data_IF_497703943878
#
_entry.id   IF_497703943878
#
_cell.length_a   1.000
_cell.length_b   1.000
_cell.length_c   1.000
_cell.angle_alpha   90.00
_cell.angle_beta   90.00
_cell.angle_gamma   90.00
#
_symmetry.space_group_name_H-M   'P 1'
#
loop_
_entity.id
_entity.type
_entity.pdbx_description
1 polymer ?
#
# COMPACT_ATOMS: atom_id res chain seq x y z
N UNK A 1 -10.55 -0.01 -17.68
CA UNK A 1 -10.88 -1.21 -16.50
C UNK A 1 -9.80 -2.28 -16.34
N UNK A 2 -9.04 -2.29 -15.00
CA UNK A 2 -7.94 -3.24 -15.28
C UNK A 2 -8.86 -4.67 -14.54
N UNK A 3 -8.22 -5.62 -15.77
CA UNK A 3 -8.96 -6.87 -15.57
C UNK A 3 -7.62 -7.69 -14.69
N UNK A 4 -7.75 -8.03 -13.50
CA UNK A 4 -7.36 -9.12 -12.59
C UNK A 4 -6.67 -10.51 -12.74
N UNK A 5 -7.50 -10.63 -13.82
CA UNK A 5 -7.12 -12.09 -14.06
C UNK A 5 -5.71 -12.06 -15.57
N UNK A 6 -5.68 -10.81 -15.75
CA UNK A 6 -4.66 -10.74 -16.31
C UNK A 6 -3.06 -10.44 -15.95
N UNK A 7 -2.74 -9.94 -14.40
CA UNK A 7 -2.22 -9.66 -14.31
C UNK A 7 -1.38 -11.03 -13.69
N UNK A 8 0.31 -11.21 -14.18
CA UNK A 8 1.29 -12.04 -13.41
C UNK A 8 1.73 -12.33 -12.44
N UNK A 9 2.29 -13.41 -12.05
CA UNK A 9 2.90 -13.56 -10.46
C UNK A 9 4.49 -13.18 -10.89
N UNK A 10 5.00 -12.96 -10.04
CA UNK A 10 6.19 -12.18 -10.62
C UNK A 10 7.20 -12.78 -9.03
N UNK A 11 8.32 -13.36 -9.70
CA UNK A 11 8.89 -13.78 -8.60
C UNK A 11 9.70 -12.61 -7.56
N UNK A 12 9.74 -12.94 -6.40
CA UNK A 12 10.22 -12.16 -5.18
C UNK A 12 9.92 -13.01 -3.90
N UNK A 13 10.66 -12.25 -2.77
CA UNK A 13 10.17 -12.65 -1.70
C UNK A 13 8.73 -12.45 -0.76
N UNK A 14 7.91 -12.01 -1.31
CA UNK A 14 6.62 -12.47 -1.07
C UNK A 14 5.74 -11.85 -2.35
N UNK A 15 4.29 -12.33 -2.43
CA UNK A 15 3.36 -12.56 -3.18
C UNK A 15 3.18 -11.26 -3.89
N UNK A 16 3.79 -10.61 -5.15
CA UNK A 16 3.77 -9.48 -5.98
C UNK A 16 3.10 -10.08 -7.40
N UNK A 17 2.03 -9.44 -7.86
CA UNK A 17 1.40 -9.35 -9.54
C UNK A 17 1.58 -8.37 -10.09
N UNK A 18 2.32 -8.16 -11.53
CA UNK A 18 2.16 -7.15 -12.01
C UNK A 18 1.26 -7.63 -13.67
N UNK A 19 0.87 -6.50 -13.89
CA UNK A 19 -0.07 -6.25 -15.07
C UNK A 19 0.56 -5.05 -16.03
N UNK A 20 1.18 -5.33 -17.50
CA UNK A 20 1.78 -4.52 -18.56
C UNK A 20 0.66 -3.79 -18.78
N UNK A 21 0.45 -2.62 -19.01
CA UNK A 21 -0.85 -1.98 -20.06
C UNK A 21 -1.60 -2.79 -19.33
N UNK A 22 -1.89 -2.62 -18.19
CA UNK A 22 -3.18 -2.95 -17.70
C UNK A 22 -4.83 -1.85 -17.33
N UNK A 23 -4.30 -0.56 -17.56
CA UNK A 23 -4.87 0.38 -18.21
C UNK A 23 -3.90 0.90 -19.68
N UNK A 24 -5.21 1.52 -20.72
CA UNK A 24 -5.16 1.79 -21.98
C UNK A 24 -3.94 3.25 -21.45
N UNK A 25 -3.63 3.52 -22.49
CA UNK A 25 -2.51 4.75 -22.87
C UNK A 25 -3.41 6.10 -22.98
N UNK A 26 -4.23 5.85 -23.21
CA UNK A 26 -5.88 7.16 -23.57
C UNK A 26 -6.66 7.15 -22.28
N UNK A 27 -7.06 6.16 -21.96
CA UNK A 27 -7.40 6.06 -20.23
C UNK A 27 -6.20 6.79 -19.33
N UNK A 28 -4.87 6.36 -19.09
CA UNK A 28 -3.85 6.90 -18.25
C UNK A 28 -3.82 8.48 -18.15
N UNK A 29 -4.23 8.70 -20.22
CA UNK A 29 -4.12 10.28 -20.02
C UNK A 29 -5.44 11.07 -19.66
N UNK A 30 -6.16 10.81 -19.55
CA UNK A 30 -7.16 11.03 -19.34
C UNK A 30 -7.28 11.11 -17.73
N UNK A 31 -7.11 10.36 -16.47
CA UNK A 31 -6.56 10.45 -15.38
C UNK A 31 -5.53 10.93 -14.76
N UNK A 32 -4.61 11.36 -16.03
CA UNK A 32 -3.75 12.42 -15.44
C UNK A 32 -4.14 13.60 -15.34
N UNK A 33 -5.23 13.98 -16.81
CA UNK A 33 -5.85 15.48 -16.64
C UNK A 33 -6.61 15.49 -15.77
N UNK A 34 -7.80 15.18 -14.78
CA UNK A 34 -8.12 14.36 -13.86
C UNK A 34 -7.32 14.98 -12.50
N UNK A 35 -6.05 14.41 -12.45
CA UNK A 35 -5.70 14.85 -11.29
C UNK A 35 -5.29 16.24 -11.11
N UNK A 36 -4.71 17.02 -12.44
CA UNK A 36 -3.98 17.95 -12.81
C UNK A 36 -5.09 18.79 -12.80
N UNK A 37 -6.46 18.66 -12.86
CA UNK A 37 -7.35 19.90 -12.73
C UNK A 37 -7.90 19.84 -11.87
N UNK A 38 -7.85 18.96 -10.57
CA UNK A 38 -8.03 18.93 -8.85
C UNK A 38 -7.82 19.84 -8.65
N UNK A 39 -8.64 20.95 -7.66
CA UNK A 39 -8.82 22.21 -7.47
C UNK A 39 -8.25 22.03 -5.93
N UNK A 40 -8.43 20.69 -5.39
CA UNK A 40 -7.41 21.02 -4.30
C UNK A 40 -6.72 19.55 -3.94
N UNK A 41 -5.44 19.28 -3.21
CA UNK A 41 -4.98 18.10 -2.71
C UNK A 41 -5.19 18.23 -1.03
N UNK A 42 -5.01 16.97 -0.57
CA UNK A 42 -5.31 17.13 0.44
C UNK A 42 -4.03 17.46 1.47
N UNK A 43 -3.22 17.21 1.24
CA UNK A 43 -1.88 17.20 1.92
C UNK A 43 -1.00 16.99 0.65
N UNK A 44 0.54 17.80 1.22
CA UNK A 44 2.03 18.13 1.26
C UNK A 44 2.31 16.79 1.75
N UNK A 45 2.41 15.31 1.05
CA UNK A 45 3.18 15.11 1.99
C UNK A 45 4.67 15.43 1.83
N UNK A 46 5.50 15.49 3.05
CA UNK A 46 6.59 15.62 2.60
C UNK A 46 7.27 14.67 1.73
N UNK A 47 8.08 15.30 1.01
CA UNK A 47 9.10 14.86 -0.17
C UNK A 47 8.60 15.15 -1.68
N UNK A 48 7.71 15.83 -1.61
CA UNK A 48 7.04 16.49 -2.57
C UNK A 48 5.67 15.03 -3.45
N UNK A 49 5.27 14.72 -2.45
CA UNK A 49 4.13 14.08 -3.25
C UNK A 49 2.69 14.76 -2.42
N UNK A 50 1.59 15.42 -3.46
CA UNK A 50 0.34 15.12 -3.25
C UNK A 50 -0.64 14.19 -3.78
N UNK A 51 -1.26 14.30 -2.96
CA UNK A 51 -2.42 13.08 -2.79
C UNK A 51 -4.40 13.68 -2.68
N UNK A 52 -5.26 13.20 -3.31
CA UNK A 52 -6.52 13.40 -3.17
C UNK A 52 -6.84 11.92 -2.52
N UNK A 53 -7.09 12.13 -1.40
CA UNK A 53 -7.27 10.56 -0.49
C UNK A 53 -8.77 10.21 -0.56
N UNK A 54 -8.74 9.12 -0.33
CA UNK A 54 -10.18 8.69 0.36
C UNK A 54 -10.87 8.95 1.27
N UNK A 55 -11.38 9.57 1.76
CA UNK A 55 -11.98 10.09 3.34
C UNK A 55 -12.09 11.50 3.74
N UNK A 56 -11.44 12.40 2.47
CA UNK A 56 -11.15 13.40 2.73
C UNK A 56 -12.57 14.40 2.23
N UNK A 57 -12.60 15.57 2.21
CA UNK A 57 -13.92 16.22 2.00
C UNK A 57 -13.69 16.56 0.42
N UNK A 58 -12.19 16.80 0.05
CA UNK A 58 -11.95 16.95 -1.43
C UNK A 58 -12.12 15.62 -2.32
N UNK A 59 -12.07 14.73 -1.65
CA UNK A 59 -11.77 13.42 -2.77
C UNK A 59 -13.29 13.11 -2.95
N UNK A 60 -14.29 13.26 -2.30
CA UNK A 60 -15.58 13.62 -3.29
C UNK A 60 -16.20 14.40 -4.37
N UNK A 61 -15.38 16.04 -3.77
CA UNK A 61 -15.91 16.53 -4.59
C UNK A 61 -15.14 16.42 -6.46
N UNK A 62 -13.66 15.80 -5.96
CA UNK A 62 -13.32 15.36 -6.91
C UNK A 62 -13.40 14.14 -7.96
N UNK A 63 -13.91 13.16 -7.16
CA UNK A 63 -14.88 12.38 -7.88
C UNK A 63 -16.06 12.77 -8.77
N UNK A 64 -17.05 13.73 -7.97
CA UNK A 64 -17.78 13.97 -8.82
C UNK A 64 -17.37 14.85 -10.28
N UNK A 65 -16.38 15.74 -10.37
CA UNK A 65 -16.11 16.05 -11.42
C UNK A 65 -14.91 15.04 -12.16
N UNK A 66 -14.81 14.07 -11.88
CA UNK A 66 -13.78 12.96 -12.34
C UNK A 66 -14.51 11.51 -13.09
N UNK A 67 -14.74 11.75 -13.96
CA UNK A 67 -16.05 10.36 -14.54
C UNK A 67 -14.74 9.32 -14.41
N UNK A 68 -14.21 9.38 -15.10
CA UNK A 68 -12.74 7.84 -15.21
C UNK A 68 -12.21 7.82 -14.03
N UNK A 69 -11.71 8.91 -13.16
CA UNK A 69 -11.35 8.33 -11.49
C UNK A 69 -12.62 7.84 -10.96
N UNK A 70 -13.53 8.57 -10.88
CA UNK A 70 -14.58 7.61 -10.43
C UNK A 70 -14.93 6.34 -10.68
N UNK A 71 -15.04 6.36 -11.95
CA UNK A 71 -15.19 4.42 -12.75
C UNK A 71 -14.35 3.82 -11.92
N UNK A 72 -13.05 4.20 -12.36
CA UNK A 72 -11.99 3.12 -11.70
C UNK A 72 -12.56 3.35 -10.08
N UNK A 73 -12.39 4.29 -9.17
CA UNK A 73 -12.80 3.87 -7.79
C UNK A 73 -14.03 3.23 -8.01
N UNK A 74 -15.19 3.32 -8.25
CA UNK A 74 -16.38 2.60 -8.25
C UNK A 74 -15.87 0.40 -8.57
N UNK A 75 -14.81 0.53 -9.30
CA UNK A 75 -14.87 -0.53 -9.38
C UNK A 75 -13.63 -1.53 -8.30
N UNK A 76 -12.64 -0.50 -8.05
CA UNK A 76 -12.19 -0.96 -7.01
C UNK A 76 -13.14 -0.96 -5.53
N UNK A 77 -13.96 -0.36 -5.59
CA UNK A 77 -14.41 -0.33 -4.29
C UNK A 77 -16.22 -1.06 -4.59
N UNK A 78 -15.91 -2.21 -5.25
CA UNK A 78 -16.94 -3.43 -5.62
C UNK A 78 -16.30 -4.69 -4.73
N UNK A 79 -17.54 -5.28 -4.14
CA UNK A 79 -16.55 -6.71 -3.51
C UNK A 79 -16.78 -7.60 -4.95
N UNK A 80 -17.25 -7.79 -5.66
CA UNK A 80 -16.66 -8.66 -6.92
C UNK A 80 -15.73 -8.11 -7.37
N UNK A 81 -15.09 -7.11 -7.75
CA UNK A 81 -13.52 -6.59 -7.99
C UNK A 81 -12.56 -7.42 -6.44
N UNK A 82 -12.81 -6.77 -5.23
CA UNK A 82 -12.26 -7.53 -3.99
C UNK A 82 -12.05 -8.70 -4.07
N UNK A 83 -12.98 -9.54 -4.53
CA UNK A 83 -13.01 -11.48 -4.63
C UNK A 83 -12.03 -11.79 -5.50
N UNK A 84 -12.07 -10.97 -6.87
CA UNK A 84 -11.22 -11.65 -7.73
C UNK A 84 -9.86 -11.13 -7.23
N UNK A 85 -9.19 -10.20 -6.62
CA UNK A 85 -7.63 -9.93 -6.18
C UNK A 85 -7.59 -11.10 -4.77
N UNK A 86 -8.56 -11.38 -4.42
CA UNK A 86 -8.64 -12.32 -3.11
C UNK A 86 -8.28 -13.70 -3.17
N UNK A 87 -8.95 -14.07 -4.46
CA UNK A 87 -8.91 -15.29 -5.20
C UNK A 87 -7.33 -15.49 -5.78
N UNK A 88 -6.74 -14.59 -6.68
CA UNK A 88 -5.51 -14.58 -6.71
C UNK A 88 -4.28 -14.24 -5.89
N UNK A 89 -4.70 -14.10 -4.30
CA UNK A 89 -3.73 -14.51 -3.40
C UNK A 89 -4.10 -15.66 -2.61
N UNK A 90 -5.22 -16.57 -2.78
CA UNK A 90 -5.88 -17.27 -1.79
C UNK A 90 -4.37 -18.28 -1.63
N UNK A 91 -4.05 -19.05 -2.08
CA UNK A 91 -2.92 -19.87 -2.16
C UNK A 91 -1.74 -19.26 -1.39
N UNK A 92 -1.85 -18.14 -1.29
CA UNK A 92 -0.09 -17.28 -0.55
C UNK A 92 -0.34 -17.38 0.50
N UNK A 93 -1.69 -17.53 1.16
CA UNK A 93 -2.16 -17.06 2.42
C UNK A 93 -1.46 -17.78 3.26
N UNK A 94 -1.78 -19.25 3.32
CA UNK A 94 -0.98 -20.39 4.24
C UNK A 94 0.76 -20.02 4.42
N UNK A 95 1.02 -19.94 3.00
CA UNK A 95 2.76 -19.71 3.03
C UNK A 95 3.23 -18.20 3.52
N UNK A 96 2.23 -17.41 3.57
CA UNK A 96 2.84 -16.18 4.06
C UNK A 96 2.16 -15.57 5.27
N UNK A 97 1.73 -16.78 6.26
CA UNK A 97 1.63 -16.09 7.23
C UNK A 97 0.03 -15.92 7.66
N UNK A 98 -0.69 -15.88 6.87
CA UNK A 98 -2.10 -15.64 7.03
C UNK A 98 -2.82 -16.81 7.07
N UNK A 99 -3.53 -16.33 8.52
CA UNK A 99 -4.79 -17.70 9.50
C UNK A 99 -5.76 -17.30 8.42
N UNK A 100 -6.59 -18.55 8.14
CA UNK A 100 -7.81 -18.89 7.46
C UNK A 100 -8.92 -17.76 8.36
N UNK A 101 -8.73 -17.74 9.66
CA UNK A 101 -9.24 -17.20 10.72
C UNK A 101 -9.40 -15.74 10.41
N UNK A 102 -8.49 -15.59 9.79
CA UNK A 102 -8.44 -13.55 9.79
C UNK A 102 -8.73 -13.24 8.63
N UNK A 103 -9.24 -14.11 7.51
CA UNK A 103 -9.73 -13.62 6.20
C UNK A 103 -11.31 -12.91 6.29
N UNK A 104 -10.94 -11.90 5.88
CA UNK A 104 -12.51 -11.36 5.88
C UNK A 104 -13.53 -11.70 5.41
N UNK A 105 -14.89 -11.43 6.15
CA UNK A 105 -15.93 -12.39 5.66
C UNK A 105 -16.85 -11.33 4.35
N UNK A 106 -16.81 -10.43 4.66
CA UNK A 106 -17.18 -9.20 4.06
C UNK A 106 -16.59 -7.98 3.89
N UNK A 107 -16.46 -7.55 2.12
CA UNK A 107 -16.31 -6.22 2.07
C UNK A 107 -16.87 -5.32 2.09
N UNK A 108 -16.79 -3.71 3.10
CA UNK A 108 -17.67 -2.97 2.80
C UNK A 108 -17.63 -2.11 2.23
N UNK A 109 -18.55 -1.34 1.37
CA UNK A 109 -18.78 -0.17 0.74
C UNK A 109 -18.46 0.86 1.44
N UNK A 110 -18.44 1.19 2.60
CA UNK A 110 -18.88 1.90 3.55
C UNK A 110 -17.80 3.32 3.51
N UNK A 111 -18.42 4.52 3.37
CA UNK A 111 -17.32 5.44 3.91
C UNK A 111 -16.14 5.27 4.80
N UNK A 112 -14.85 4.99 3.67
CA UNK A 112 -13.40 5.65 5.07
C UNK A 112 -13.58 6.91 6.24
N UNK A 113 -14.40 6.58 7.05
CA UNK A 113 -13.98 7.34 8.33
C UNK A 113 -12.50 7.48 8.74
N UNK A 114 -12.05 8.88 8.98
CA UNK A 114 -11.00 8.95 9.34
C UNK A 114 -10.24 7.71 10.12
N UNK A 115 -9.39 6.76 9.99
CA UNK A 115 -8.55 6.24 10.56
C UNK A 115 -8.42 6.92 12.17
N UNK A 116 -9.41 6.81 13.22
CA UNK A 116 -8.98 7.14 14.29
C UNK A 116 -7.88 6.70 14.88
N UNK A 117 -6.55 6.67 14.95
CA UNK A 117 -5.37 6.52 15.18
C UNK A 117 -5.60 5.60 16.81
N UNK A 118 -5.91 4.22 16.60
CA UNK A 118 -6.02 3.83 18.23
C UNK A 118 -4.97 3.83 18.68
N UNK A 119 -5.27 4.34 20.13
CA UNK A 119 -3.93 4.36 20.74
C UNK A 119 -3.35 2.73 21.53
N UNK A 120 -2.43 2.91 22.05
CA UNK A 120 -1.57 1.21 22.65
C UNK A 120 -2.11 0.45 23.00
N UNK A 121 -3.18 1.23 23.81
CA UNK A 121 -4.11 0.33 24.80
C UNK A 121 -5.23 -0.45 23.96
N UNK A 122 -5.91 0.17 23.03
CA UNK A 122 -6.98 -0.52 22.52
C UNK A 122 -6.81 -1.78 21.38
N UNK A 123 -5.33 -1.11 20.62
CA UNK A 123 -4.72 -1.94 19.97
C UNK A 123 -4.20 -3.16 20.42
N UNK A 124 -3.31 -3.07 22.14
CA UNK A 124 -3.46 -4.06 22.73
C UNK A 124 -4.67 -5.06 23.37
N UNK A 125 -5.45 -4.23 23.32
CA UNK A 125 -6.74 -5.06 23.59
C UNK A 125 -7.30 -5.77 22.68
N UNK A 126 -6.99 -5.18 21.54
CA UNK A 126 -7.63 -5.89 20.32
C UNK A 126 -6.82 -6.94 20.29
N UNK A 127 -5.50 -7.09 19.97
CA UNK A 127 -4.72 -8.11 19.79
C UNK A 127 -4.98 -9.78 20.40
N UNK A 128 -5.31 -9.24 21.63
CA UNK A 128 -5.74 -10.42 22.90
C UNK A 128 -6.73 -10.55 22.40
N UNK A 129 -7.78 -10.59 21.24
CA UNK A 129 -9.37 -11.12 20.86
C UNK A 129 -9.00 -11.65 19.75
N UNK A 130 -9.29 -12.90 19.74
CA UNK A 130 -9.21 -13.84 18.24
C UNK A 130 -10.73 -12.79 17.22
N UNK A 131 -10.53 -12.20 16.52
CA UNK A 131 -11.29 -11.70 15.61
C UNK A 131 -11.90 -12.39 14.40
N UNK A 132 -13.18 -13.39 14.61
CA UNK A 132 -13.86 -13.85 13.58
C UNK A 132 -13.93 -12.88 12.52
N UNK A 133 -14.29 -13.05 11.21
CA UNK A 133 -14.43 -11.86 10.30
C UNK A 133 -14.44 -10.44 10.13
N UNK A 134 -13.37 -9.96 10.24
CA UNK A 134 -13.33 -8.95 10.17
C UNK A 134 -13.41 -8.13 8.73
N UNK A 135 -13.96 -6.86 8.40
CA UNK A 135 -14.30 -6.02 7.47
C UNK A 135 -13.26 -5.95 7.05
N UNK A 136 -13.45 -5.82 5.10
CA UNK A 136 -12.00 -5.47 4.59
C UNK A 136 -12.91 -3.84 3.49
N UNK A 137 -12.07 -2.33 4.26
CA UNK A 137 -12.14 -1.16 3.20
C UNK A 137 -11.31 -1.34 2.40
N UNK A 138 -11.32 -0.61 0.89
CA UNK A 138 -10.49 0.15 0.42
C UNK A 138 -10.06 1.52 0.63
N UNK A 139 -8.74 1.58 0.76
CA UNK A 139 -7.94 2.54 0.91
C UNK A 139 -7.87 3.38 -0.49
N UNK A 140 -7.63 4.45 -1.01
CA UNK A 140 -6.97 4.41 -2.28
C UNK A 140 -6.93 5.76 -2.28
N UNK A 141 -5.69 6.40 -3.01
CA UNK A 141 -5.48 8.21 -3.60
C UNK A 141 -5.19 8.15 -4.51
N UNK A 142 -5.25 9.49 -5.16
CA UNK A 142 -4.76 9.84 -6.62
C UNK A 142 -3.89 10.66 -6.31
N UNK A 143 -2.41 10.71 -6.98
CA UNK A 143 -1.29 11.20 -6.47
C UNK A 143 -1.03 11.95 -7.71
N UNK A 144 0.11 13.12 -7.51
CA UNK A 144 1.44 13.46 -8.31
C UNK A 144 2.52 13.44 -7.74
N UNK A 145 3.74 13.47 -7.89
CA UNK A 145 5.19 13.88 -6.88
C UNK A 145 5.97 14.74 -7.85
N UNK A 146 6.87 15.27 -7.18
CA UNK A 146 7.74 16.10 -7.69
C UNK A 146 9.06 15.55 -7.82
N UNK A 147 9.93 16.10 -8.01
CA UNK A 147 11.15 15.46 -7.55
C UNK A 147 11.79 16.15 -6.14
N UNK A 148 12.59 15.12 -5.87
CA UNK A 148 12.39 14.78 -4.33
C UNK A 148 12.26 13.58 -3.74
N UNK A 149 10.70 12.93 -4.23
CA UNK A 149 10.20 12.13 -3.98
C UNK A 149 10.47 11.20 -3.31
N UNK A 150 10.76 10.27 -2.39
CA UNK A 150 10.78 8.68 -2.06
C UNK A 150 10.02 8.36 -0.64
N UNK A 151 10.40 6.86 -0.68
CA UNK A 151 10.12 6.39 0.14
C UNK A 151 10.76 4.86 0.67
N UNK A 152 11.18 5.94 1.94
CA UNK A 152 12.33 4.45 2.92
C UNK A 152 11.83 2.73 2.57
N UNK A 153 12.58 2.38 3.14
CA UNK A 153 12.04 0.56 2.89
C UNK A 153 11.41 0.17 4.25
N UNK A 154 10.07 -0.26 3.86
CA UNK A 154 9.11 -0.43 4.85
C UNK A 154 8.09 -1.45 4.63
N UNK A 155 7.82 -1.76 5.78
CA UNK A 155 6.14 -2.46 5.89
C UNK A 155 5.49 -1.66 6.45
N UNK A 156 4.04 -2.44 5.10
CA UNK A 156 3.00 -1.28 5.46
C UNK A 156 2.36 -1.93 6.68
N UNK A 157 1.33 -1.00 6.87
CA UNK A 157 0.45 -1.06 8.57
C UNK A 157 -0.60 -2.43 8.73
N UNK A 158 -0.34 -3.58 9.67
CA UNK A 158 -0.68 -3.94 9.99
C UNK A 158 -2.42 -4.40 9.51
N UNK A 159 -2.76 -3.66 9.32
CA UNK A 159 -4.18 -3.62 8.59
C UNK A 159 -4.13 -3.83 7.00
N UNK A 160 -3.40 -3.80 6.50
CA UNK A 160 -3.14 -4.11 4.75
C UNK A 160 -3.01 -5.16 4.67
N UNK A 161 -4.08 -5.99 3.65
CA UNK A 161 -4.09 -7.05 3.40
C UNK A 161 -3.71 -6.96 2.05
N UNK A 162 -3.90 -6.40 1.02
CA UNK A 162 -3.00 -6.46 -0.91
C UNK A 162 -2.94 -4.77 -0.85
N UNK A 163 -2.05 -4.48 -1.17
CA UNK A 163 -1.64 -3.09 -1.64
C UNK A 163 -1.74 -3.02 -3.43
N UNK A 164 -1.53 -1.84 -3.96
CA UNK A 164 -1.74 -1.66 -5.12
C UNK A 164 -1.35 -0.34 -5.52
N UNK A 165 -0.33 -0.49 -6.94
CA UNK A 165 0.21 0.64 -7.48
C UNK A 165 0.06 0.73 -8.81
N UNK A 166 -0.62 2.25 -9.33
CA UNK A 166 -1.04 1.99 -10.66
C UNK A 166 -0.36 3.14 -11.32
N UNK A 167 0.75 3.67 -12.40
CA UNK A 167 1.68 4.00 -12.77
C UNK A 167 1.06 4.64 -14.08
N UNK A 168 0.56 5.90 -13.92
CA UNK A 168 -0.17 6.59 -15.08
C UNK A 168 0.83 7.11 -16.51
N UNK A 169 2.04 7.44 -15.53
CA UNK A 169 3.32 7.68 -16.96
C UNK A 169 4.04 6.99 -16.91
N UNK A 170 5.44 7.24 -18.07
CA UNK A 170 6.42 6.79 -17.82
C UNK A 170 7.22 7.34 -17.37
N UNK A 171 8.16 6.86 -16.56
CA UNK A 171 9.48 7.34 -15.79
C UNK A 171 11.10 6.65 -16.33
N UNK A 172 11.81 7.20 -17.16
CA UNK A 172 13.02 6.55 -17.17
C UNK A 172 13.61 6.06 -16.20
N UNK A 173 14.32 5.26 -15.97
CA UNK A 173 14.81 4.40 -15.32
C UNK A 173 16.04 5.31 -14.11
N UNK A 174 17.00 6.02 -14.75
CA UNK A 174 17.79 7.05 -14.42
C UNK A 174 17.12 8.02 -13.80
N UNK A 175 15.76 8.55 -13.58
CA UNK A 175 15.05 9.29 -12.84
C UNK A 175 14.36 9.14 -11.48
N UNK A 176 14.34 7.59 -11.48
CA UNK A 176 13.89 6.60 -10.19
C UNK A 176 12.56 6.72 -10.14
N UNK A 177 11.50 7.04 -8.98
CA UNK A 177 10.37 6.86 -8.48
C UNK A 177 9.82 5.64 -8.86
N UNK A 178 10.80 4.59 -8.56
CA UNK A 178 10.47 3.13 -9.02
C UNK A 178 10.18 2.51 -7.53
N UNK A 179 9.41 1.57 -7.70
CA UNK A 179 8.57 0.89 -6.20
C UNK A 179 9.78 -0.33 -6.35
N UNK A 180 10.47 -0.16 -4.94
CA UNK A 180 11.66 -1.18 -5.00
C UNK A 180 10.79 -2.24 -4.13
N UNK A 181 11.57 -3.75 -4.35
CA UNK A 181 11.51 -4.66 -2.99
C UNK A 181 12.50 -4.87 -2.61
N UNK A 182 12.23 -5.33 -1.37
CA UNK A 182 13.60 -5.98 -0.25
C UNK A 182 12.97 -7.29 -0.21
N UNK A 183 14.32 -7.45 0.24
CA UNK A 183 14.64 -8.60 1.57
C UNK A 183 15.63 -8.35 2.66
N UNK A 184 15.18 -8.84 3.68
CA UNK A 184 16.47 -9.03 5.01
C UNK A 184 17.74 -9.60 4.44
N UNK A 185 18.64 -8.97 4.72
CA UNK A 185 20.13 -9.87 4.64
C UNK A 185 20.35 -10.83 5.38
N UNK A 186 20.27 -10.77 6.66
CA UNK A 186 20.36 -11.88 7.25
C UNK A 186 18.88 -12.38 7.75
N UNK A 187 19.01 -13.84 8.68
CA UNK A 187 17.77 -14.04 9.79
C UNK A 187 18.29 -13.19 10.74
N UNK A 188 16.99 -12.17 10.95
CA UNK A 188 17.04 -11.46 12.09
C UNK A 188 16.75 -12.40 12.96
N UNK A 189 17.48 -12.32 14.09
CA UNK A 189 16.88 -13.21 15.32
C UNK A 189 15.46 -12.01 15.65
N UNK A 190 14.37 -12.82 15.48
CA UNK A 190 12.73 -12.67 15.85
C UNK A 190 12.19 -11.34 16.17
N UNK A 191 12.95 -11.34 17.09
CA UNK A 191 12.77 -9.14 17.85
C UNK A 191 13.00 -8.41 16.97
N UNK A 192 13.55 -8.57 16.30
CA UNK A 192 14.69 -7.12 15.21
C UNK A 192 13.85 -7.43 13.84
N UNK A 193 12.86 -9.11 13.92
CA UNK A 193 12.15 -8.68 12.45
C UNK A 193 11.20 -8.11 12.15
N UNK A 194 10.34 -7.32 13.50
CA UNK A 194 9.06 -6.51 12.91
C UNK A 194 9.49 -5.17 13.16
N UNK A 195 10.22 -4.75 12.77
CA UNK A 195 10.49 -3.19 12.66
C UNK A 195 10.06 -2.91 11.36
N UNK A 196 9.25 -2.08 11.66
CA UNK A 196 8.33 -1.60 9.91
C UNK A 196 9.50 -0.41 9.34
N UNK A 197 10.15 0.36 9.99
CA UNK A 197 10.83 0.81 9.27
C UNK A 197 12.93 0.27 9.93
N UNK A 198 13.54 -0.72 9.02
CA UNK A 198 14.28 -1.10 9.32
C UNK A 198 15.58 -0.46 8.56
N UNK A 199 16.82 -0.62 8.96
CA UNK A 199 18.09 0.39 8.54
C UNK A 199 17.79 -0.12 7.00
N UNK A 200 18.50 0.54 6.35
CA UNK A 200 18.79 0.47 4.65
C UNK A 200 19.92 -0.88 4.74
N UNK A 201 20.92 -0.33 5.67
CA UNK A 201 21.86 -1.89 5.72
C UNK A 201 21.17 -3.28 5.92
N UNK A 202 20.01 -3.09 6.48
CA UNK A 202 19.39 -4.62 7.24
C UNK A 202 18.97 -5.03 6.24
N UNK A 203 19.11 -4.30 4.67
CA UNK A 203 17.90 -4.98 3.88
C UNK A 203 18.68 -5.21 2.43
N UNK A 204 18.31 -5.92 1.09
CA UNK A 204 18.89 -5.84 -0.01
C UNK A 204 17.60 -5.79 -1.03
N UNK A 205 18.02 -4.61 -1.66
CA UNK A 205 17.30 -4.90 -2.90
C UNK A 205 16.94 -6.14 -3.40
N UNK A 206 15.79 -6.84 -3.98
CA UNK A 206 15.95 -7.83 -4.69
C UNK A 206 14.83 -8.08 -6.09
N UNK A 207 14.37 -6.72 -6.27
CA UNK A 207 13.28 -5.81 -7.09
C UNK A 207 12.92 -4.58 -7.50
N UNK A 208 13.04 -3.77 -8.92
CA UNK A 208 12.64 -2.76 -9.10
C UNK A 208 11.53 -2.66 -10.39
N UNK A 209 10.30 -2.21 -10.08
CA UNK A 209 9.06 -1.93 -10.73
C UNK A 209 9.61 -0.09 -11.30
N UNK A 210 10.41 -0.12 -12.69
CA UNK A 210 10.37 1.10 -13.21
C UNK A 210 8.38 1.78 -13.18
N UNK A 211 8.52 3.42 -13.05
CA UNK A 211 7.06 3.67 -13.78
C UNK A 211 6.91 3.61 -15.24
N UNK A 212 6.26 2.53 -15.21
CA UNK A 212 5.72 2.67 -16.95
C UNK A 212 3.79 2.39 -17.10
N UNK A 213 3.55 3.87 -17.89
CA UNK A 213 2.12 3.99 -18.30
C UNK A 213 1.53 2.79 -18.45
N UNK A 214 0.15 2.32 -17.57
CA UNK A 214 -0.62 1.98 -17.59
C UNK A 214 -0.54 0.20 -17.10
N UNK A 215 1.02 0.39 -15.83
CA UNK A 215 0.60 -0.83 -15.22
C UNK A 215 0.46 -0.56 -14.14
N UNK A 216 0.36 -1.80 -13.71
CA UNK A 216 -0.33 -2.58 -12.29
C UNK A 216 0.25 -3.67 -11.51
N UNK A 217 0.71 -2.99 -10.13
CA UNK A 217 1.47 -3.50 -9.42
C UNK A 217 0.56 -3.85 -8.28
N UNK A 218 -0.04 -5.63 -7.90
CA UNK A 218 -0.39 -6.09 -6.75
C UNK A 218 0.65 -6.65 -5.99
N UNK A 219 0.55 -6.40 -4.57
CA UNK A 219 1.06 -7.19 -3.48
C UNK A 219 0.96 -7.28 -2.36
N UNK A 220 1.04 -8.99 -1.87
CA UNK A 220 0.54 -9.18 -0.54
C UNK A 220 1.23 -8.09 0.53
N UNK A 221 0.51 -7.67 1.56
CA UNK A 221 1.36 -7.52 2.49
C UNK A 221 1.45 -8.97 3.50
N UNK A 222 2.82 -8.83 4.11
CA UNK A 222 3.04 -9.84 4.75
C UNK A 222 4.26 -9.37 5.99
N UNK A 223 4.71 -10.43 6.59
CA UNK A 223 5.90 -9.41 7.73
C UNK A 223 7.18 -9.36 7.46
N UNK A 224 7.78 -10.10 5.61
CA UNK A 224 8.73 -9.70 4.92
C UNK A 224 8.19 -8.54 3.71
N UNK A 225 7.65 -8.20 3.61
CA UNK A 225 6.47 -7.17 2.11
C UNK A 225 7.39 -6.16 2.55
N UNK A 226 8.47 -5.74 2.68
CA UNK A 226 9.55 -4.56 2.78
C UNK A 226 9.58 -3.81 1.69
N UNK A 227 9.48 -3.13 1.07
CA UNK A 227 9.19 -2.25 -0.19
C UNK A 227 8.99 -0.72 -0.08
N UNK A 228 9.71 0.45 -0.75
CA UNK A 228 9.94 1.83 -0.73
C UNK A 228 9.61 2.30 -2.08
N UNK A 229 9.95 3.41 -2.32
CA UNK A 229 10.44 3.92 -3.72
C UNK A 229 11.48 4.76 -3.91
N UNK A 230 11.86 4.36 -4.74
CA UNK A 230 13.07 4.93 -5.34
C UNK A 230 12.96 6.84 -5.36
N UNK A 231 14.86 7.39 -5.08
CA UNK A 231 14.28 8.70 -5.48
C UNK A 231 14.15 9.16 -6.63
N UNK A 232 12.88 10.40 -6.55
CA UNK A 232 12.06 10.54 -8.39
C UNK A 232 13.36 11.90 -8.39
N UNK A 233 13.88 11.86 -9.53
CA UNK A 233 14.57 13.23 -10.01
C UNK A 233 14.01 13.87 -11.11
N UNK A 234 12.90 14.75 -10.98
CA UNK A 234 12.34 15.57 -11.67
C UNK A 234 13.32 15.19 -13.19
N UNK A 235 12.41 15.66 -14.37
CA UNK A 235 12.65 15.56 -15.41
C UNK A 235 12.16 16.78 -16.30
N UNK A 236 12.72 18.33 -16.29
CA UNK A 236 12.37 19.49 -17.31
C UNK A 236 10.23 19.07 -16.78
N UNK A 237 9.74 19.57 -15.91
CA UNK A 237 8.54 19.99 -15.45
C UNK A 237 7.62 18.30 -15.56
N UNK A 238 8.35 16.89 -16.15
CA UNK A 238 7.84 16.52 -15.44
C UNK A 238 7.15 15.35 -14.46
N UNK A 239 6.32 15.47 -13.84
CA UNK A 239 5.21 15.16 -12.70
C UNK A 239 5.38 13.08 -12.44
N UNK A 240 5.64 12.58 -11.60
CA UNK A 240 4.91 11.34 -11.41
C UNK A 240 3.57 11.24 -10.53
N UNK A 241 2.44 10.55 -11.77
CA UNK A 241 1.20 10.43 -11.73
C UNK A 241 1.27 9.12 -11.64
N UNK A 242 0.13 8.66 -10.36
CA UNK A 242 -0.13 6.90 -9.50
C UNK A 242 -1.13 7.35 -9.09
N UNK A 243 -1.94 6.32 -9.15
CA UNK A 243 -2.28 6.03 -7.83
C UNK A 243 -2.04 4.58 -7.16
N UNK A 244 -2.65 4.83 -5.51
CA UNK A 244 -2.16 3.88 -4.77
C UNK A 244 -3.11 3.50 -3.93
N UNK A 245 -3.06 2.25 -3.32
CA UNK A 245 -4.10 1.88 -2.61
C UNK A 245 -3.90 0.46 -1.91
N UNK A 246 -4.99 0.43 -1.07
CA UNK A 246 -4.92 -0.66 -0.24
C UNK A 246 -6.41 -1.47 0.16
N UNK A 247 -6.78 -2.91 0.23
CA UNK A 247 -7.79 -3.37 0.83
C UNK A 247 -7.32 -3.62 2.08
N UNK A 248 -8.03 -2.46 3.06
CA UNK A 248 -7.53 -2.89 4.71
C UNK A 248 -8.78 -3.20 5.63
N UNK A 249 -7.72 -3.89 6.70
CA UNK A 249 -8.81 -4.84 7.53
C UNK A 249 -9.58 -3.13 8.56
N UNK A 250 -10.71 -3.58 9.07
CA UNK A 250 -10.99 -2.40 9.97
C UNK A 250 -10.48 -2.52 11.49
N UNK A 251 -9.79 -3.95 11.65
CA UNK A 251 -9.01 -3.85 12.71
C UNK A 251 -7.60 -4.52 12.35
N UNK A 252 -6.46 -4.83 13.25
CA UNK A 252 -5.20 -4.72 12.84
C UNK A 252 -5.24 -6.63 12.57
N UNK A 253 -4.73 -7.15 11.72
CA UNK A 253 -4.44 -8.80 12.23
C UNK A 253 -2.96 -9.07 12.38
N UNK A 254 -3.39 -10.14 12.97
CA UNK A 254 -2.07 -11.19 13.49
C UNK A 254 -1.51 -11.89 12.70
N UNK A 255 -0.43 -11.56 11.84
CA UNK A 255 0.08 -12.76 11.03
C UNK A 255 0.54 -13.98 11.79
N UNK A 256 0.06 -15.34 10.87
CA UNK A 256 0.70 -16.28 11.32
C UNK A 256 1.65 -16.90 10.48
N UNK A 257 3.30 -16.90 11.32
CA UNK A 257 4.11 -18.14 10.18
C UNK A 257 3.82 -19.55 10.45
N UNK A 258 4.30 -20.39 9.53
CA UNK A 258 4.36 -21.64 9.58
C UNK A 258 4.85 -21.94 10.87
N UNK A 259 3.70 -22.41 11.98
CA UNK A 259 4.15 -23.01 13.11
C UNK A 259 4.45 -21.84 14.48
N UNK A 260 3.92 -20.67 13.73
CA UNK A 260 4.40 -19.46 14.82
C UNK A 260 3.58 -18.77 14.93
N UNK A 261 2.35 -18.56 15.76
CA UNK A 261 1.66 -17.84 16.07
C UNK A 261 2.59 -16.27 16.57
N UNK A 262 2.64 -15.27 15.71
CA UNK A 262 2.93 -13.97 15.75
C UNK A 262 2.23 -13.15 16.70
N UNK A 263 1.67 -13.34 17.81
CA UNK A 263 1.68 -12.27 18.43
C UNK A 263 2.82 -12.25 19.65
N UNK A 264 3.29 -11.29 18.76
CA UNK A 264 4.60 -10.72 20.18
C UNK A 264 4.01 -11.37 21.28
N UNK A 265 4.84 -11.84 22.20
CA UNK A 265 4.61 -11.48 23.60
C UNK A 265 5.48 -9.86 24.03
N UNK A 266 4.52 -9.48 24.26
CA UNK A 266 4.43 -7.75 24.18
C UNK A 266 4.72 -7.69 25.46
N UNK A 267 6.33 -8.08 26.11
CA UNK A 267 6.64 -7.10 26.73
C UNK A 267 6.12 -5.88 26.79
N UNK A 268 5.88 -4.99 27.80
CA UNK A 268 4.97 -3.83 28.05
C UNK A 268 6.33 -2.24 27.41
N UNK A 269 7.42 -2.58 27.24
CA UNK A 269 8.67 -1.71 26.51
C UNK A 269 8.44 -1.84 25.20
N UNK A 270 7.47 -2.36 24.56
CA UNK A 270 7.39 -2.46 22.80
C UNK A 270 6.18 -1.62 22.46
N UNK A 271 5.66 -1.08 23.27
CA UNK A 271 4.24 0.30 22.83
C UNK A 271 4.55 0.69 21.60
N UNK A 272 5.72 1.11 20.95
CA UNK A 272 6.30 1.93 19.63
C UNK A 272 5.85 0.84 18.57
N UNK A 273 6.22 -0.15 18.32
CA UNK A 273 5.72 -1.04 17.52
C UNK A 273 4.38 -1.21 16.75
N UNK A 274 3.72 -1.25 16.86
CA UNK A 274 2.28 -0.76 16.77
C UNK A 274 1.75 -0.21 16.73
N UNK A 275 1.97 1.30 17.13
CA UNK A 275 1.05 2.97 16.29
C UNK A 275 1.64 3.50 15.27
N UNK A 276 0.90 3.32 14.24
CA UNK A 276 1.69 3.44 13.02
C UNK A 276 1.76 4.96 12.67
N UNK A 277 0.80 6.03 13.59
CA UNK A 277 1.44 7.00 13.75
C UNK A 277 2.29 8.03 13.99
N UNK A 278 3.10 7.68 15.00
CA UNK A 278 4.47 8.09 15.03
C UNK A 278 5.03 7.69 14.39
N UNK A 279 5.09 6.96 13.47
CA UNK A 279 6.43 6.33 12.36
C UNK A 279 5.98 7.27 11.23
N UNK A 280 4.57 7.91 11.08
CA UNK A 280 5.07 8.82 9.94
C UNK A 280 5.70 10.31 10.30
N UNK A 281 5.51 10.42 11.50
CA UNK A 281 7.13 11.70 11.54
C UNK A 281 8.36 11.00 11.73
N UNK A 282 8.70 10.13 12.35
CA UNK A 282 9.88 9.44 12.08
C UNK A 282 10.39 9.26 10.48
N UNK A 283 9.39 8.63 9.39
CA UNK A 283 9.83 8.97 8.12
C UNK A 283 10.20 10.65 7.58
N UNK A 284 9.92 11.40 8.58
CA UNK A 284 9.99 12.83 8.09
C UNK A 284 11.09 13.82 8.36
N UNK A 285 11.78 13.07 9.93
CA UNK A 285 12.71 13.73 10.10
C UNK A 285 13.92 13.52 9.65
N UNK A 286 14.44 12.21 8.84
CA UNK A 286 15.27 11.49 8.58
C UNK A 286 15.62 11.98 7.04
N UNK A 287 14.92 13.03 6.37
CA UNK A 287 14.99 12.90 5.12
C UNK A 287 15.65 14.49 4.97
N UNK A 288 15.99 15.24 5.93
CA UNK A 288 16.65 16.24 6.04
C UNK A 288 18.06 16.37 5.34
#
# INVERSE_FOLDING_TARGET
MINVNTLKKVKSNFPVMVGKSAISKKDCEKLIDEIRNAKSFDDLIQGGRNRINKGSSNFKNYLKKSKLSNKLYKQFNSQSFYKKVENRFKKTFKDYGWSNAYLPSKFLREKFTNKKLMNSKELMKMLGKTYKNPNVNLDIDFSVSRGGYRLRPHRDDVTRLYNFLIYLNDIPKKNGGALSIFKKKTDMKYRKSFKRFPGISELAKVKEFTPSKGSVIFFQSTPNSYHGVSLFREIKGKKRFFIYGSYALSKPVVWRYKNVSYLPKIKKTNKRMLTSSHDSDYLMREVG
#
